data_IF_547156783889
#
_entry.id   IF_547156783889
#
_cell.length_a   1.000
_cell.length_b   1.000
_cell.length_c   1.000
_cell.angle_alpha   90.00
_cell.angle_beta   90.00
_cell.angle_gamma   90.00
#
_symmetry.space_group_name_H-M   'P 1'
#
loop_
_entity.id
_entity.type
_entity.pdbx_description
1 polymer ?
#
# COMPACT_ATOMS: atom_id res chain seq x y z
N UNK A 1 18.90 -18.21 -26.84
CA UNK A 1 17.98 -17.24 -26.23
C UNK A 1 17.68 -17.83 -24.65
N UNK A 2 19.13 -17.49 -24.14
CA UNK A 2 18.69 -17.75 -22.26
C UNK A 2 18.12 -17.05 -21.57
N UNK A 3 16.65 -17.57 -21.12
CA UNK A 3 15.93 -16.69 -20.88
C UNK A 3 16.14 -17.12 -19.06
N UNK A 4 16.61 -15.64 -18.78
CA UNK A 4 17.21 -14.91 -17.49
C UNK A 4 16.58 -14.59 -16.41
N UNK A 5 15.48 -14.30 -16.92
CA UNK A 5 14.20 -13.84 -16.18
C UNK A 5 13.35 -15.50 -15.38
N UNK A 6 13.37 -16.20 -16.22
CA UNK A 6 13.41 -17.38 -15.42
C UNK A 6 14.15 -18.10 -14.56
N UNK A 7 15.13 -18.10 -14.50
CA UNK A 7 16.31 -18.58 -13.78
C UNK A 7 16.41 -17.70 -12.40
N UNK A 8 16.14 -16.41 -12.84
CA UNK A 8 15.46 -14.90 -11.23
C UNK A 8 14.58 -15.74 -10.73
N UNK A 9 13.25 -15.89 -11.58
CA UNK A 9 12.26 -16.10 -11.28
C UNK A 9 12.09 -16.95 -10.02
N UNK A 10 13.06 -18.46 -10.35
CA UNK A 10 13.17 -19.76 -9.72
C UNK A 10 13.95 -19.90 -8.21
N UNK A 11 15.30 -19.10 -8.99
CA UNK A 11 16.05 -18.95 -7.79
C UNK A 11 16.10 -18.03 -6.81
N UNK A 12 15.16 -16.79 -6.59
CA UNK A 12 15.21 -15.42 -5.69
C UNK A 12 13.67 -15.15 -5.46
N UNK A 13 13.18 -14.74 -6.37
CA UNK A 13 11.83 -14.37 -6.81
C UNK A 13 10.67 -15.06 -5.87
N UNK A 14 10.38 -16.58 -6.11
CA UNK A 14 9.21 -17.36 -5.85
C UNK A 14 9.56 -18.16 -4.39
N UNK A 15 10.65 -18.48 -3.98
CA UNK A 15 11.38 -18.62 -2.57
C UNK A 15 11.09 -16.92 -1.87
N UNK A 16 11.57 -16.11 -2.27
CA UNK A 16 11.39 -14.88 -1.22
C UNK A 16 9.75 -14.56 -1.29
N UNK A 17 8.60 -14.80 -2.08
CA UNK A 17 7.38 -14.02 -2.28
C UNK A 17 6.81 -15.42 -1.91
N UNK A 18 7.04 -16.62 -1.30
CA UNK A 18 6.58 -17.74 -0.86
C UNK A 18 6.53 -17.41 1.02
N UNK A 19 8.45 -16.94 1.21
CA UNK A 19 8.38 -17.12 2.41
C UNK A 19 7.85 -15.67 3.65
N UNK A 20 7.23 -15.13 2.27
CA UNK A 20 6.79 -13.62 3.40
C UNK A 20 4.68 -14.17 3.34
N UNK A 21 4.70 -15.43 2.62
CA UNK A 21 3.07 -15.81 3.25
C UNK A 21 2.98 -15.80 4.27
N UNK A 22 1.65 -15.21 5.15
CA UNK A 22 1.40 -15.53 6.08
C UNK A 22 1.21 -16.64 7.31
N UNK A 23 0.61 -17.61 6.02
CA UNK A 23 0.98 -19.37 6.11
C UNK A 23 2.09 -19.92 5.73
N UNK A 24 3.31 -19.17 5.94
CA UNK A 24 4.88 -19.75 5.22
C UNK A 24 5.23 -20.54 6.40
N UNK A 25 5.48 -22.28 6.41
CA UNK A 25 6.52 -23.02 7.30
C UNK A 25 7.72 -22.30 7.37
N UNK A 26 8.10 -22.85 8.49
CA UNK A 26 9.34 -22.44 9.40
C UNK A 26 10.75 -22.17 7.95
N UNK A 27 10.79 -23.81 7.61
CA UNK A 27 11.87 -23.81 6.97
C UNK A 27 11.75 -23.08 5.56
N UNK A 28 10.29 -23.18 4.85
CA UNK A 28 10.07 -21.57 3.72
C UNK A 28 10.79 -20.67 4.09
N UNK A 29 10.60 -19.68 5.49
CA UNK A 29 10.90 -18.95 5.56
C UNK A 29 12.10 -18.49 5.93
N UNK A 30 12.94 -19.60 6.57
CA UNK A 30 14.63 -19.59 6.05
C UNK A 30 15.34 -19.49 4.94
N UNK A 31 14.34 -20.38 3.97
CA UNK A 31 14.83 -20.45 2.49
C UNK A 31 14.73 -18.88 1.84
N UNK A 32 13.51 -18.21 2.08
CA UNK A 32 13.05 -16.88 1.42
C UNK A 32 14.42 -15.99 2.21
N UNK A 33 14.57 -16.05 3.21
CA UNK A 33 15.45 -14.83 3.78
C UNK A 33 16.68 -15.01 3.48
N UNK A 34 17.59 -16.80 3.34
CA UNK A 34 19.12 -16.93 2.34
C UNK A 34 18.94 -16.22 1.11
N UNK A 35 17.82 -16.86 0.84
CA UNK A 35 17.43 -15.85 -0.92
C UNK A 35 17.66 -14.81 -1.16
N UNK A 36 16.81 -13.93 -0.58
CA UNK A 36 17.23 -12.41 -0.48
C UNK A 36 17.98 -11.93 0.10
N UNK A 37 19.03 -12.50 1.31
CA UNK A 37 20.45 -11.72 1.69
C UNK A 37 21.16 -12.19 0.38
N UNK A 38 21.37 -13.40 -0.06
CA UNK A 38 21.98 -13.35 -0.97
C UNK A 38 21.89 -12.69 -2.58
N UNK A 39 20.64 -12.58 -2.56
CA UNK A 39 20.63 -11.46 -3.93
C UNK A 39 20.63 -9.59 -3.80
N UNK A 40 20.29 -9.86 -2.32
CA UNK A 40 21.36 -8.29 -1.73
C UNK A 40 22.76 -8.14 -1.77
N UNK A 41 23.02 -9.02 -1.22
CA UNK A 41 24.92 -9.39 -1.64
C UNK A 41 25.48 -8.94 -3.09
N UNK A 42 24.42 -9.70 -4.12
CA UNK A 42 25.18 -9.60 -5.20
C UNK A 42 24.73 -8.07 -6.20
N UNK A 43 23.52 -7.59 -5.77
CA UNK A 43 23.19 -6.11 -6.19
C UNK A 43 24.10 -4.72 -5.19
N UNK A 44 24.37 -5.29 -4.31
CA UNK A 44 24.84 -4.10 -3.43
C UNK A 44 26.23 -3.84 -3.95
N UNK A 45 26.88 -4.28 -4.65
CA UNK A 45 27.83 -3.94 -5.34
C UNK A 45 27.74 -2.22 -6.36
N UNK A 46 26.19 -2.53 -6.86
CA UNK A 46 25.86 -1.53 -7.95
C UNK A 46 24.76 -0.45 -7.48
N UNK A 47 24.06 -1.04 -6.19
CA UNK A 47 23.28 -0.14 -5.96
C UNK A 47 23.81 0.93 -4.78
N UNK A 48 24.03 2.24 -4.67
CA UNK A 48 24.67 3.32 -4.18
C UNK A 48 23.06 3.95 -2.77
N UNK A 49 23.17 2.99 -1.87
CA UNK A 49 22.14 3.63 -1.09
C UNK A 49 22.93 4.57 0.51
N UNK A 50 21.77 5.70 -0.05
CA UNK A 50 22.69 6.95 1.14
C UNK A 50 21.88 6.84 2.36
N UNK A 51 21.92 6.30 3.45
CA UNK A 51 21.08 6.60 4.90
C UNK A 51 21.21 8.09 5.52
N UNK A 52 20.30 8.29 5.62
CA UNK A 52 20.13 9.71 6.61
C UNK A 52 21.12 9.84 7.82
N UNK A 53 21.59 8.55 8.43
CA UNK A 53 22.17 8.43 9.68
C UNK A 53 23.46 9.30 9.33
N UNK A 54 24.18 9.69 8.41
CA UNK A 54 25.16 10.66 8.07
C UNK A 54 25.61 12.16 8.19
N UNK A 55 23.57 12.71 7.90
CA UNK A 55 22.55 13.64 8.36
C UNK A 55 22.24 13.79 9.13
N UNK A 56 21.50 12.96 10.54
CA UNK A 56 21.34 13.40 11.23
C UNK A 56 21.74 13.51 12.38
N UNK A 57 23.31 13.34 12.49
CA UNK A 57 24.17 14.14 13.83
C UNK A 57 24.04 15.42 13.56
N UNK A 58 23.70 16.08 12.57
CA UNK A 58 23.85 17.59 12.37
C UNK A 58 21.99 18.10 12.05
N UNK A 59 21.39 16.96 12.31
CA UNK A 59 20.08 17.36 12.36
C UNK A 59 19.21 17.21 13.88
N UNK A 60 18.23 18.13 14.30
CA UNK A 60 17.31 17.80 15.45
C UNK A 60 16.82 16.72 15.30
N UNK A 61 16.52 16.14 16.52
CA UNK A 61 16.08 14.85 16.94
C UNK A 61 14.40 14.92 15.77
N UNK A 62 14.46 14.37 15.11
CA UNK A 62 13.49 13.61 14.55
C UNK A 62 12.11 13.03 15.38
N UNK A 63 11.32 13.59 15.79
CA UNK A 63 9.73 13.41 17.19
C UNK A 63 8.47 12.73 16.12
N UNK A 64 8.19 11.43 15.83
CA UNK A 64 7.51 10.51 15.03
C UNK A 64 6.48 10.94 16.01
N UNK A 65 5.08 10.80 16.03
CA UNK A 65 3.88 10.24 16.61
C UNK A 65 3.02 10.20 15.61
N UNK A 66 1.87 9.03 16.07
CA UNK A 66 1.05 8.25 15.41
C UNK A 66 -0.27 9.24 16.42
N UNK A 67 -1.30 9.95 16.08
CA UNK A 67 -2.54 10.31 16.33
C UNK A 67 -3.88 9.76 16.06
N UNK A 68 -4.14 9.25 16.91
CA UNK A 68 -5.80 8.30 16.45
C UNK A 68 -6.63 9.59 16.54
N UNK A 69 -7.34 10.08 15.67
CA UNK A 69 -8.48 11.07 15.66
C UNK A 69 -9.84 10.16 15.39
N UNK A 70 -10.26 10.44 16.10
CA UNK A 70 -12.04 9.69 16.18
C UNK A 70 -12.91 10.36 15.07
N UNK A 71 -13.72 9.97 14.41
CA UNK A 71 -14.06 10.33 13.06
C UNK A 71 -15.40 10.91 13.22
N UNK A 72 -16.09 11.94 13.11
CA UNK A 72 -17.50 13.04 13.30
C UNK A 72 -18.49 11.78 13.20
N UNK A 73 -19.49 12.38 13.74
CA UNK A 73 -21.08 11.58 13.56
C UNK A 73 -21.12 11.97 11.99
N UNK A 74 -20.88 12.82 11.45
CA UNK A 74 -21.35 12.92 10.00
C UNK A 74 -20.38 12.40 9.14
N UNK A 75 -19.41 11.76 9.14
CA UNK A 75 -18.26 10.83 8.80
C UNK A 75 -18.82 9.95 8.71
N UNK A 76 -19.58 9.22 10.30
CA UNK A 76 -19.76 8.20 9.85
C UNK A 76 -20.78 7.96 8.82
N UNK A 77 -21.92 8.61 9.26
CA UNK A 77 -23.15 8.67 8.20
C UNK A 77 -22.40 8.78 6.60
N UNK A 78 -21.97 9.49 6.04
CA UNK A 78 -21.39 9.43 5.13
C UNK A 78 -20.42 8.12 4.45
N UNK A 79 -19.50 7.66 5.47
CA UNK A 79 -18.81 6.18 5.59
C UNK A 79 -20.05 5.15 5.31
N UNK A 80 -20.49 5.17 6.08
CA UNK A 80 -21.85 3.74 6.23
C UNK A 80 -22.57 3.47 4.81
N UNK A 81 -23.08 4.72 4.17
CA UNK A 81 -23.73 5.05 2.74
C UNK A 81 -22.94 4.98 1.88
N UNK A 82 -21.87 5.56 2.01
CA UNK A 82 -20.77 4.90 0.86
C UNK A 82 -20.50 3.18 0.53
N UNK A 83 -20.33 2.65 1.73
CA UNK A 83 -20.24 1.77 1.65
C UNK A 83 -21.04 1.13 1.76
N UNK A 84 -22.37 0.80 1.83
CA UNK A 84 -23.68 0.35 1.56
C UNK A 84 -23.73 0.25 -0.32
N UNK A 85 -23.87 1.55 -0.40
CA UNK A 85 -24.00 1.87 -2.18
C UNK A 85 -22.83 0.89 -2.91
N UNK A 86 -21.55 1.00 -2.31
CA UNK A 86 -20.95 0.10 -2.98
C UNK A 86 -20.98 -1.45 -3.07
N UNK A 87 -21.46 -2.07 -1.68
CA UNK A 87 -21.99 -3.40 -1.87
C UNK A 87 -22.97 -3.47 -2.98
N UNK A 88 -24.60 -2.86 -2.38
CA UNK A 88 -25.14 -3.29 -3.67
C UNK A 88 -24.82 -2.97 -4.88
N UNK A 89 -24.03 -2.00 -5.02
CA UNK A 89 -23.59 -2.18 -6.94
C UNK A 89 -22.05 -2.88 -7.60
N UNK A 90 -21.53 -3.21 -6.02
CA UNK A 90 -20.44 -3.99 -6.78
C UNK A 90 -21.24 -5.71 -6.92
N UNK A 91 -21.76 -6.23 -6.19
CA UNK A 91 -22.82 -7.28 -6.15
C UNK A 91 -23.70 -7.19 -7.88
N UNK A 92 -24.21 -6.22 -8.66
CA UNK A 92 -24.83 -6.13 -9.64
C UNK A 92 -23.67 -6.03 -10.82
N UNK A 93 -22.96 -4.97 -10.62
CA UNK A 93 -21.65 -4.50 -12.15
C UNK A 93 -20.36 -4.75 -11.32
N UNK A 94 -20.05 -5.37 -10.76
CA UNK A 94 -18.63 -5.43 -10.73
C UNK A 94 -17.76 -4.09 -10.43
N UNK A 95 -18.37 -3.24 -9.43
CA UNK A 95 -17.76 -2.20 -9.36
C UNK A 95 -15.67 -1.92 -8.76
N UNK A 96 -15.22 -0.83 -9.55
CA UNK A 96 -14.08 -0.61 -9.22
C UNK A 96 -13.96 -0.06 -7.88
N UNK A 97 -13.16 -1.30 -7.12
CA UNK A 97 -12.65 -1.04 -5.48
C UNK A 97 -12.05 0.51 -5.70
N UNK A 98 -11.20 1.23 -6.54
CA UNK A 98 -10.35 2.08 -6.24
C UNK A 98 -11.58 3.51 -6.04
N UNK A 99 -12.78 3.20 -6.87
CA UNK A 99 -13.66 4.29 -6.51
C UNK A 99 -14.04 4.75 -5.29
N UNK A 100 -14.65 3.59 -4.62
CA UNK A 100 -14.67 3.23 -3.52
C UNK A 100 -13.79 4.13 -2.20
N UNK A 101 -12.90 3.05 -2.18
CA UNK A 101 -11.45 3.84 -1.42
C UNK A 101 -11.11 5.19 -1.61
N UNK A 102 -10.83 6.19 -2.68
CA UNK A 102 -11.33 7.18 -3.06
C UNK A 102 -12.15 7.92 -2.18
N UNK A 103 -13.43 7.86 -2.06
CA UNK A 103 -14.53 8.10 -1.36
C UNK A 103 -14.69 8.34 -0.33
N UNK A 104 -13.70 6.79 0.52
CA UNK A 104 -14.37 6.76 1.71
C UNK A 104 -12.81 7.42 2.49
N UNK A 105 -11.61 7.82 1.71
CA UNK A 105 -10.32 8.68 1.73
C UNK A 105 -11.06 10.46 1.99
N UNK A 106 -11.72 10.89 0.88
CA UNK A 106 -12.10 12.27 0.73
C UNK A 106 -13.22 11.97 2.56
N UNK A 107 -13.73 11.46 3.03
CA UNK A 107 -14.78 11.74 3.87
C UNK A 107 -13.65 11.38 4.93
N UNK A 108 -12.89 10.87 5.23
CA UNK A 108 -11.80 10.61 6.35
C UNK A 108 -11.17 11.89 6.23
N UNK A 109 -10.94 12.94 4.96
CA UNK A 109 -9.91 13.86 5.27
C UNK A 109 -10.83 15.05 5.65
N UNK A 110 -12.30 14.68 4.89
CA UNK A 110 -13.29 15.85 5.26
C UNK A 110 -14.49 15.70 4.17
N UNK A 111 -15.58 15.97 4.56
CA UNK A 111 -16.68 15.52 4.18
C UNK A 111 -16.98 16.71 2.95
N UNK A 112 -16.56 17.39 2.92
CA UNK A 112 -16.89 18.83 1.84
C UNK A 112 -15.96 18.10 0.40
N UNK A 113 -15.01 17.30 0.50
CA UNK A 113 -14.45 16.80 -0.67
C UNK A 113 -15.01 15.89 -1.27
N UNK A 114 -16.51 15.44 -1.52
CA UNK A 114 -17.23 14.73 -2.25
C UNK A 114 -18.34 16.18 -2.83
N UNK A 115 -18.60 17.26 -2.76
CA UNK A 115 -18.98 17.83 -3.04
C UNK A 115 -18.61 18.91 -3.86
N UNK A 116 -17.45 18.42 -4.85
CA UNK A 116 -16.72 19.15 -5.72
C UNK A 116 -16.78 18.22 -6.99
N UNK A 117 -17.18 16.76 -6.97
CA UNK A 117 -17.63 15.84 -7.81
C UNK A 117 -19.28 16.11 -8.94
N UNK A 118 -19.67 17.27 -8.10
CA UNK A 118 -20.97 17.33 -8.54
C UNK A 118 -21.94 19.04 -8.79
N UNK A 119 -20.54 19.98 -8.75
CA UNK A 119 -20.64 21.49 -9.33
C UNK A 119 -20.46 21.49 -10.51
N UNK A 120 -19.67 20.93 -11.96
CA UNK A 120 -19.70 20.97 -12.87
C UNK A 120 -20.35 20.71 -13.82
N UNK A 121 -21.89 20.42 -13.37
CA UNK A 121 -23.31 20.58 -14.46
C UNK A 121 -24.21 21.77 -13.85
N UNK A 122 -23.58 22.58 -14.38
CA UNK A 122 -24.73 23.67 -14.06
C UNK A 122 -25.02 24.37 -16.03
N UNK A 123 -25.91 23.96 -16.73
CA UNK A 123 -26.10 24.83 -18.22
C UNK A 123 -26.43 25.80 -17.79
N UNK A 124 -26.44 27.14 -18.06
CA UNK A 124 -27.41 28.24 -18.52
C UNK A 124 -27.76 28.16 -19.79
#
# INVERSE_FOLDING_TARGET
>A
HVCHGAEFRQEFEEPIVRSRQPDAEAEVRVIGEERAAQLNRKTGWFILRRTQQAIDQYLPSKHEAVVFCAITPLQVMLYKAAVQFWDNKNAANGLAHLGVITALKKICNHPTLLSRATSDCQPD
#
